data_IF_894535798454
#
_entry.id   IF_894535798454
#
_cell.length_a   1.000
_cell.length_b   1.000
_cell.length_c   1.000
_cell.angle_alpha   90.00
_cell.angle_beta   90.00
_cell.angle_gamma   90.00
#
_symmetry.space_group_name_H-M   'P 1'
#
loop_
_entity.id
_entity.type
_entity.pdbx_description
1 polymer ?
#
# COMPACT_ATOMS: atom_id res chain seq x y z
N UNK A 1 10.12 -10.04 -11.72
CA UNK A 1 11.11 -9.84 -11.80
C UNK A 1 11.61 -8.42 -10.74
N UNK A 2 10.42 -7.79 -11.11
CA UNK A 2 10.92 -6.57 -9.78
C UNK A 2 11.22 -6.53 -8.94
N UNK A 3 10.74 -7.45 -7.51
CA UNK A 3 10.90 -8.03 -6.62
C UNK A 3 12.67 -8.33 -6.40
N UNK A 4 12.87 -9.62 -7.08
CA UNK A 4 14.32 -10.17 -7.34
C UNK A 4 15.15 -8.93 -7.37
N UNK A 5 14.93 -8.33 -8.56
CA UNK A 5 16.06 -6.71 -8.84
C UNK A 5 16.31 -5.66 -7.82
N UNK A 6 15.26 -5.76 -6.85
CA UNK A 6 14.89 -4.81 -5.76
C UNK A 6 15.90 -5.31 -4.83
N UNK A 7 15.81 -7.01 -4.06
CA UNK A 7 16.39 -7.62 -3.14
C UNK A 7 18.12 -7.79 -3.40
N UNK A 8 18.23 -7.67 -4.90
CA UNK A 8 19.66 -7.89 -5.04
C UNK A 8 20.46 -7.05 -4.82
N UNK A 9 19.32 -5.25 -5.42
CA UNK A 9 20.47 -4.02 -5.15
C UNK A 9 20.58 -3.47 -3.92
N UNK A 10 19.59 -4.24 -3.06
CA UNK A 10 19.39 -3.84 -1.25
C UNK A 10 19.40 -4.84 -0.67
N UNK A 11 20.84 -5.63 -0.46
CA UNK A 11 20.90 -7.06 0.08
C UNK A 11 20.46 -6.94 1.77
N UNK A 12 20.42 -7.44 2.18
CA UNK A 12 20.19 -7.71 3.96
C UNK A 12 21.25 -6.67 4.28
N UNK A 13 21.84 -6.39 5.63
CA UNK A 13 20.73 -6.12 6.31
C UNK A 13 20.15 -5.06 5.90
N UNK A 14 20.95 -4.01 4.76
CA UNK A 14 20.40 -2.87 4.32
C UNK A 14 18.78 -2.82 3.90
N UNK A 15 18.42 -3.98 3.00
CA UNK A 15 16.76 -4.07 2.84
C UNK A 15 16.11 -4.30 3.70
N UNK A 16 16.39 -4.87 4.79
CA UNK A 16 15.86 -5.22 6.47
C UNK A 16 14.69 -6.45 5.85
N UNK A 17 14.41 -7.35 4.83
CA UNK A 17 13.60 -8.27 4.45
C UNK A 17 13.23 -8.95 5.55
N UNK A 18 12.10 -9.50 5.17
CA UNK A 18 11.66 -10.84 5.99
C UNK A 18 12.11 -11.91 5.59
N UNK A 19 12.03 -12.86 6.64
CA UNK A 19 12.96 -14.33 6.39
C UNK A 19 12.66 -15.29 4.84
N UNK A 20 11.33 -14.95 4.61
CA UNK A 20 10.61 -15.33 3.72
C UNK A 20 11.19 -14.99 2.29
N UNK A 21 11.31 -13.96 2.11
CA UNK A 21 11.79 -13.21 0.88
C UNK A 21 13.45 -12.97 1.06
N UNK A 22 14.49 -12.77 1.99
CA UNK A 22 15.37 -13.56 1.62
C UNK A 22 15.58 -15.02 1.44
N UNK A 23 15.07 -15.42 1.89
CA UNK A 23 14.94 -17.03 1.27
C UNK A 23 14.80 -17.17 -0.56
N UNK A 24 13.33 -16.61 -0.85
CA UNK A 24 13.05 -16.61 -2.01
C UNK A 24 14.23 -15.81 -2.75
N UNK A 25 15.42 -14.37 -2.69
CA UNK A 25 16.26 -14.04 -2.85
C UNK A 25 16.94 -14.63 -3.33
N UNK A 26 17.67 -15.91 -2.51
CA UNK A 26 18.73 -16.62 -2.44
C UNK A 26 18.51 -17.94 -3.53
N UNK A 27 17.01 -18.16 -3.89
CA UNK A 27 16.69 -19.15 -4.60
C UNK A 27 16.74 -18.46 -6.59
N UNK A 28 16.27 -16.99 -6.49
CA UNK A 28 15.80 -16.33 -7.41
C UNK A 28 17.50 -16.30 -7.83
N UNK A 29 18.14 -15.99 -7.03
CA UNK A 29 19.99 -16.20 -7.24
C UNK A 29 20.22 -17.79 -8.44
N UNK A 30 19.86 -18.30 -7.57
CA UNK A 30 19.77 -19.93 -8.17
C UNK A 30 19.14 -20.06 -9.63
N UNK A 31 18.30 -18.98 -10.10
CA UNK A 31 17.49 -19.67 -11.22
C UNK A 31 15.88 -19.75 -11.19
N UNK A 32 15.72 -20.03 -9.49
CA UNK A 32 14.28 -20.36 -9.16
C UNK A 32 13.63 -19.54 -9.20
N UNK A 33 12.63 -18.90 -9.25
CA UNK A 33 11.45 -17.85 -9.24
C UNK A 33 10.17 -17.96 -8.76
N UNK A 34 9.68 -19.38 -8.28
CA UNK A 34 8.56 -19.89 -8.13
C UNK A 34 8.24 -18.84 -7.09
N UNK A 35 7.20 -18.74 -6.64
CA UNK A 35 6.30 -18.36 -5.14
C UNK A 35 6.15 -18.54 -4.49
N UNK A 36 6.96 -18.32 -2.49
CA UNK A 36 6.53 -19.23 -2.07
C UNK A 36 5.09 -18.77 -1.01
N UNK A 37 4.23 -18.77 -1.53
CA UNK A 37 2.94 -18.64 -1.37
C UNK A 37 2.73 -18.17 0.36
N UNK A 38 3.59 -16.63 0.18
CA UNK A 38 3.31 -15.88 1.36
C UNK A 38 1.84 -14.88 1.78
N UNK A 39 1.29 -15.06 2.96
CA UNK A 39 0.39 -14.03 3.10
C UNK A 39 0.55 -12.81 3.52
N UNK A 40 1.93 -12.64 3.81
CA UNK A 40 2.77 -11.45 4.68
C UNK A 40 1.94 -10.45 3.71
N UNK A 41 2.21 -8.97 4.71
CA UNK A 41 2.00 -7.98 3.96
C UNK A 41 2.39 -7.18 3.01
N UNK A 42 3.67 -8.11 3.12
CA UNK A 42 4.45 -7.21 1.76
C UNK A 42 3.84 -7.07 0.61
N UNK A 43 3.11 -7.69 0.19
CA UNK A 43 2.28 -7.58 -1.07
C UNK A 43 0.80 -5.99 -1.05
N UNK A 44 0.77 -5.60 0.33
CA UNK A 44 0.07 -4.77 0.42
C UNK A 44 0.98 -3.35 0.09
N UNK A 45 2.09 -3.45 1.14
CA UNK A 45 2.38 -2.43 1.93
C UNK A 45 3.21 -1.73 -0.02
N UNK A 46 3.33 -2.83 -1.24
CA UNK A 46 4.24 -2.31 -2.01
C UNK A 46 2.88 -1.76 -3.65
N UNK A 47 2.07 -2.11 -3.27
CA UNK A 47 0.86 -2.01 -4.67
C UNK A 47 0.50 -0.91 -4.37
N UNK A 48 0.64 0.56 -3.28
CA UNK A 48 0.03 1.40 -3.98
C UNK A 48 0.58 2.01 -5.34
N UNK A 49 1.19 2.25 -6.12
CA UNK A 49 1.24 2.61 -7.12
C UNK A 49 0.10 1.80 -8.41
N UNK A 50 -0.42 0.90 -8.25
CA UNK A 50 -1.22 -0.04 -9.09
C UNK A 50 -2.13 1.09 -9.08
N UNK A 51 -2.74 1.55 -7.93
CA UNK A 51 -4.52 2.25 -7.54
C UNK A 51 -3.95 3.64 -8.65
N UNK A 52 -2.95 4.38 -8.74
CA UNK A 52 -2.34 5.61 -9.47
C UNK A 52 -2.22 4.78 -10.65
N UNK A 53 -2.06 4.08 -11.43
CA UNK A 53 -1.40 3.99 -12.64
C UNK A 53 -2.92 3.67 -13.42
N UNK A 54 -3.60 2.65 -12.93
CA UNK A 54 -4.67 1.98 -13.68
C UNK A 54 -6.29 3.05 -13.33
N UNK A 55 -6.75 2.74 -14.20
CA UNK A 55 -8.51 3.71 -14.01
C UNK A 55 -9.35 2.87 -14.04
N UNK A 56 -9.44 1.50 -13.86
CA UNK A 56 -10.70 1.29 -13.56
C UNK A 56 -10.74 -0.05 -12.69
N UNK A 57 -11.54 -0.39 -11.81
CA UNK A 57 -11.45 -1.31 -11.14
C UNK A 57 -10.56 -2.72 -11.31
N UNK A 58 -10.84 -3.90 -12.78
CA UNK A 58 -10.79 -4.61 -13.58
C UNK A 58 -9.45 -4.74 -13.42
N UNK A 59 -9.11 -3.45 -13.79
CA UNK A 59 -7.28 -3.17 -14.57
C UNK A 59 -6.76 -3.12 -12.82
N UNK A 60 -7.21 -2.49 -11.49
CA UNK A 60 -6.88 -2.40 -10.65
C UNK A 60 -6.49 -3.80 -10.06
N UNK A 61 -7.36 -4.50 -10.02
CA UNK A 61 -7.53 -5.83 -9.61
C UNK A 61 -6.71 -7.18 -9.72
N UNK A 62 -6.63 -6.72 -11.27
CA UNK A 62 -5.76 -7.65 -12.62
C UNK A 62 -4.06 -7.32 -11.86
N UNK A 63 -3.97 -6.14 -12.19
CA UNK A 63 -2.23 -5.78 -11.81
C UNK A 63 -1.74 -5.83 -10.47
N UNK A 64 -2.80 -5.57 -9.59
CA UNK A 64 -2.15 -5.53 -7.86
C UNK A 64 -2.24 -7.58 -7.68
N UNK A 65 -3.37 -8.15 -8.30
CA UNK A 65 -3.21 -9.50 -8.09
C UNK A 65 -1.60 -9.60 -8.94
N UNK A 66 -0.68 -9.02 -10.02
CA UNK A 66 0.21 -9.54 -10.77
C UNK A 66 1.65 -9.41 -9.49
N UNK A 67 0.96 -7.93 -8.85
CA UNK A 67 1.58 -7.77 -8.31
C UNK A 67 2.66 -8.31 -7.13
N UNK A 68 0.66 -8.72 -6.34
CA UNK A 68 1.13 -10.21 -5.29
C UNK A 68 2.18 -11.48 -5.88
N UNK A 69 1.33 -11.83 -6.90
CA UNK A 69 1.86 -13.41 -7.13
C UNK A 69 3.45 -13.38 -7.48
N UNK A 70 3.92 -12.76 -8.03
CA UNK A 70 5.30 -12.90 -7.92
C UNK A 70 6.04 -13.57 -6.75
N UNK A 71 5.98 -13.04 -5.26
CA UNK A 71 6.12 -13.82 -4.03
C UNK A 71 5.30 -14.01 -3.26
N UNK A 72 3.87 -13.48 -3.08
CA UNK A 72 2.68 -13.45 -2.37
C UNK A 72 1.40 -13.97 -2.72
N UNK A 73 1.51 -15.00 -3.35
CA UNK A 73 0.62 -15.68 -4.26
C UNK A 73 -0.72 -16.92 -3.54
N UNK A 74 -0.75 -16.74 -1.61
CA UNK A 74 -1.54 -17.00 -0.94
C UNK A 74 -2.98 -16.11 -1.26
N UNK A 75 -3.88 -16.72 -1.10
CA UNK A 75 -5.39 -16.30 -1.54
C UNK A 75 -5.50 -14.42 -0.42
N UNK A 76 -4.73 -15.02 0.31
CA UNK A 76 -4.89 -13.48 1.41
C UNK A 76 -4.30 -12.66 0.92
N UNK A 77 -2.64 -12.88 0.55
CA UNK A 77 -1.82 -11.67 -0.22
C UNK A 77 -2.15 -10.94 -1.49
N UNK A 78 -2.63 -12.10 -2.22
CA UNK A 78 -3.31 -11.03 -3.28
C UNK A 78 -4.30 -10.42 -2.67
N UNK A 79 -5.61 -10.08 -1.54
CA UNK A 79 -6.49 -9.96 -1.21
C UNK A 79 -6.36 -8.59 -0.84
N UNK A 80 -4.86 -8.94 0.18
CA UNK A 80 -4.38 -7.85 0.41
C UNK A 80 -4.20 -6.22 -0.25
N UNK A 81 -3.34 -7.21 -1.27
CA UNK A 81 -2.80 -6.05 -2.50
C UNK A 81 -3.86 -5.46 -3.20
N UNK A 82 -4.85 -6.53 -3.50
CA UNK A 82 -5.97 -5.83 -4.54
C UNK A 82 -6.72 -5.04 -3.84
N UNK A 83 -7.32 -5.15 -2.26
CA UNK A 83 -8.12 -4.22 -0.96
C UNK A 83 -7.53 -2.81 -1.07
N UNK A 84 -6.06 -2.94 -0.65
CA UNK A 84 -5.36 -1.86 -0.86
C UNK A 84 -5.39 -0.68 -2.40
N UNK A 85 -4.76 -1.63 -2.80
CA UNK A 85 -5.13 -0.68 -4.49
C UNK A 85 -5.99 -0.17 -5.17
N UNK A 86 -7.27 -0.70 -4.52
CA UNK A 86 -8.74 -0.32 -5.07
C UNK A 86 -8.88 1.09 -3.69
N UNK A 87 -8.50 0.82 -2.72
CA UNK A 87 -8.67 2.19 -1.85
C UNK A 87 -8.34 3.54 -2.00
N UNK A 88 -6.62 3.14 -2.89
CA UNK A 88 -5.77 4.05 -3.14
C UNK A 88 -6.79 4.78 -4.69
N UNK A 89 -7.09 4.23 -5.89
CA UNK A 89 -7.71 3.76 -6.95
C UNK A 89 -9.50 4.93 -6.32
N UNK A 90 -9.74 4.48 -5.59
CA UNK A 90 -10.96 4.95 -4.61
C UNK A 90 -11.05 6.18 -4.02
N UNK A 91 -10.08 6.75 -3.51
CA UNK A 91 -9.68 7.48 -2.79
C UNK A 91 -9.06 8.75 -3.96
N UNK A 92 -8.24 8.75 -5.12
CA UNK A 92 -7.57 9.31 -5.99
C UNK A 92 -8.97 9.71 -7.11
N UNK A 93 -9.72 9.27 -6.82
CA UNK A 93 -11.42 9.57 -7.93
C UNK A 93 -12.54 10.34 -6.84
N UNK A 94 -12.04 10.70 -5.99
CA UNK A 94 -12.79 11.56 -4.94
C UNK A 94 -14.03 10.63 -4.55
N UNK A 95 -14.10 9.22 -4.41
CA UNK A 95 -15.28 8.84 -3.68
C UNK A 95 -15.09 9.36 -2.41
N UNK A 96 -16.05 9.47 -1.35
CA UNK A 96 -15.91 9.63 0.00
C UNK A 96 -15.62 8.09 0.97
N UNK A 97 -15.33 8.62 2.57
CA UNK A 97 -14.66 7.22 3.05
C UNK A 97 -15.65 6.11 3.80
N UNK A 98 -17.01 6.67 3.12
CA UNK A 98 -18.25 5.48 3.73
C UNK A 98 -18.44 4.69 2.63
N UNK A 99 -18.02 5.58 1.28
CA UNK A 99 -18.00 4.77 0.06
C UNK A 99 -16.92 3.94 0.33
N UNK A 100 -15.87 3.87 0.25
CA UNK A 100 -14.74 3.13 0.39
C UNK A 100 -14.67 1.93 1.15
N UNK A 101 -15.20 2.23 2.63
CA UNK A 101 -15.38 1.49 3.54
C UNK A 101 -16.14 0.31 2.97
N UNK A 102 -17.39 1.03 2.46
CA UNK A 102 -18.60 -0.16 2.00
C UNK A 102 -17.96 -1.38 0.76
N UNK A 103 -17.39 -0.69 0.27
CA UNK A 103 -16.97 -1.32 -1.58
C UNK A 103 -15.65 -2.29 -0.60
N UNK A 104 -14.85 -1.97 0.16
CA UNK A 104 -13.52 -2.77 0.57
C UNK A 104 -14.94 -4.05 1.64
N UNK A 105 -15.65 -3.54 2.31
CA UNK A 105 -15.82 -4.72 3.17
C UNK A 105 -16.69 -5.49 2.49
N UNK A 106 -17.77 -5.06 1.52
CA UNK A 106 -18.39 -5.88 0.75
C UNK A 106 -17.81 -6.91 -0.11
N UNK A 107 -16.38 -6.15 -1.15
CA UNK A 107 -16.23 -7.10 -1.86
C UNK A 107 -14.75 -7.77 -1.32
N UNK A 108 -13.93 -7.54 0.00
CA UNK A 108 -13.24 -8.46 0.48
C UNK A 108 -13.36 -9.06 1.90
N UNK A 109 -14.85 -8.72 2.38
CA UNK A 109 -14.93 -9.49 3.58
C UNK A 109 -14.11 -8.92 4.83
N UNK A 110 -13.44 -7.64 4.34
CA UNK A 110 -12.88 -7.35 5.49
C UNK A 110 -14.07 -6.22 7.06
N UNK A 111 -13.72 -7.12 7.71
CA UNK A 111 -14.42 -6.03 9.17
C UNK A 111 -13.39 -4.96 9.35
N UNK A 112 -14.46 -3.37 8.71
CA UNK A 112 -13.84 -2.07 8.79
C UNK A 112 -14.29 -1.36 10.11
N UNK A 113 -15.19 -2.01 10.98
CA UNK A 113 -16.30 -1.43 11.94
C UNK A 113 -15.97 -1.71 13.18
N UNK A 114 -14.83 -0.63 13.60
CA UNK A 114 -13.43 -0.42 14.84
C UNK A 114 -13.33 0.96 14.72
N UNK A 115 -12.48 1.09 15.23
CA UNK A 115 -11.24 2.54 15.47
C UNK A 115 -10.48 2.33 15.90
N UNK A 116 -9.40 3.16 15.58
CA UNK A 116 -8.11 2.82 16.08
C UNK A 116 -8.10 3.21 17.37
N UNK A 117 -8.78 3.51 18.41
CA UNK A 117 -8.66 3.70 19.77
C UNK A 117 -9.08 2.54 20.65
N UNK A 118 -10.09 1.82 20.11
CA UNK A 118 -10.72 0.83 20.36
C UNK A 118 -9.54 -0.36 20.11
N UNK A 119 -8.79 -0.40 19.18
CA UNK A 119 -7.90 -1.74 19.13
C UNK A 119 -6.35 -1.18 19.56
N UNK A 120 -5.83 0.23 20.36
CA UNK A 120 -4.74 0.27 20.42
C UNK A 120 -3.97 -0.20 21.60
N UNK A 121 -4.44 -0.18 22.50
CA UNK A 121 -4.36 -1.68 23.58
C UNK A 121 -3.98 -2.59 23.75
N UNK A 122 -4.54 -3.41 22.78
CA UNK A 122 -5.17 -5.01 22.44
C UNK A 122 -4.27 -5.40 20.92
N UNK A 123 -4.22 -4.45 20.01
CA UNK A 123 -3.74 -4.58 18.48
C UNK A 123 -1.62 -5.21 19.15
N UNK A 124 -1.38 -6.24 18.56
CA UNK A 124 0.11 -6.91 18.65
C UNK A 124 0.53 -6.81 17.09
N UNK A 125 1.83 -6.97 17.18
CA UNK A 125 2.47 -7.48 15.95
C UNK A 125 1.72 -8.27 15.01
N UNK A 126 1.28 -8.06 13.75
CA UNK A 126 0.80 -8.91 12.46
C UNK A 126 1.67 -8.53 11.21
N UNK A 127 2.11 -9.38 10.89
CA UNK A 127 3.05 -9.56 9.79
C UNK A 127 2.12 -9.91 8.18
N UNK A 128 1.08 -10.21 8.43
CA UNK A 128 -0.10 -10.76 7.46
C UNK A 128 -0.54 -10.18 6.92
N UNK A 129 -1.27 -10.06 5.73
CA UNK A 129 -2.23 -9.41 5.25
C UNK A 129 -3.51 -8.72 6.06
N UNK A 130 -4.39 -10.59 6.65
CA UNK A 130 -5.66 -10.17 7.57
C UNK A 130 -5.60 -9.13 8.62
N UNK A 131 -4.17 -8.91 9.62
CA UNK A 131 -3.90 -8.39 10.67
C UNK A 131 -3.30 -7.32 10.21
N UNK A 132 -3.11 -6.86 9.05
CA UNK A 132 -2.57 -5.48 8.58
C UNK A 132 -3.57 -4.46 7.95
N UNK A 133 -4.02 -5.49 6.98
CA UNK A 133 -4.69 -4.63 6.12
C UNK A 133 -6.14 -3.57 6.45
N UNK A 134 -6.69 -4.57 7.13
CA UNK A 134 -8.13 -3.91 7.87
C UNK A 134 -7.54 -2.54 8.85
N UNK A 135 -6.68 -2.63 9.36
CA UNK A 135 -6.27 -1.97 10.05
C UNK A 135 -5.66 -0.64 9.79
N UNK A 136 -5.04 -0.77 8.52
CA UNK A 136 -4.48 0.26 7.94
C UNK A 136 -5.16 1.24 7.48
N UNK A 137 -6.13 0.43 6.70
CA UNK A 137 -7.34 1.20 6.03
C UNK A 137 -8.53 1.67 7.55
N UNK A 138 -8.56 1.36 8.53
CA UNK A 138 -9.41 1.89 9.39
C UNK A 138 -8.64 3.17 10.19
N UNK A 139 -7.37 3.40 9.74
CA UNK A 139 -6.00 4.11 10.22
C UNK A 139 -6.44 5.66 9.27
N UNK A 140 -6.32 5.45 8.44
CA UNK A 140 -7.31 6.16 6.91
C UNK A 140 -7.93 6.85 7.04
N UNK A 141 -9.29 5.67 7.20
CA UNK A 141 -10.93 5.93 7.68
C UNK A 141 -11.24 7.00 8.92
N UNK A 142 -10.48 7.13 9.57
CA UNK A 142 -10.61 7.38 10.81
C UNK A 142 -10.03 8.71 10.99
N UNK A 143 -8.36 9.24 10.17
CA UNK A 143 -8.04 10.24 9.97
C UNK A 143 -8.37 11.82 8.98
N UNK A 144 -8.07 12.07 9.58
CA UNK A 144 -9.28 13.69 9.42
C UNK A 144 -8.42 14.66 7.80
N UNK A 145 -6.95 14.32 8.42
CA UNK A 145 -6.00 14.82 7.02
C UNK A 145 -5.01 13.37 6.98
N UNK A 146 -3.68 13.45 5.98
CA UNK A 146 -3.08 13.11 5.54
C UNK A 146 -1.85 12.54 7.13
N UNK A 147 -1.75 13.77 7.67
CA UNK A 147 -0.20 13.58 8.93
C UNK A 147 -1.39 12.78 10.11
N UNK A 148 -2.64 13.19 10.33
CA UNK A 148 -3.59 12.03 11.16
C UNK A 148 -3.67 11.25 10.88
N UNK A 149 -3.75 10.36 9.49
CA UNK A 149 -4.07 8.95 8.96
C UNK A 149 -2.46 8.36 9.61
N UNK A 150 -1.53 9.06 9.13
CA UNK A 150 -0.09 8.70 9.77
C UNK A 150 0.23 8.47 10.68
N UNK A 151 -0.54 9.39 12.22
CA UNK A 151 -0.54 9.46 13.10
C UNK A 151 -0.90 8.11 14.12
N UNK A 152 -2.51 8.03 12.97
CA UNK A 152 -3.34 6.91 13.51
C UNK A 152 -2.26 5.73 13.65
N UNK A 153 -2.04 5.26 12.00
CA UNK A 153 -1.51 3.83 11.54
C UNK A 153 -0.13 3.24 12.68
N UNK A 154 1.02 4.82 13.24
CA UNK A 154 1.76 4.51 13.70
C UNK A 154 1.63 4.34 15.48
N UNK A 155 0.44 4.96 15.81
CA UNK A 155 -0.47 4.91 17.22
C UNK A 155 -0.86 3.42 17.79
N UNK A 156 -1.01 2.53 16.36
CA UNK A 156 -1.72 1.41 16.72
C UNK A 156 -0.61 0.97 17.21
N UNK A 157 0.80 1.09 17.06
CA UNK A 157 1.92 -0.08 17.04
C UNK A 157 2.07 -1.24 16.39
N UNK A 158 2.24 -2.45 16.42
CA UNK A 158 2.57 -3.80 15.65
C UNK A 158 3.63 -3.34 14.55
N UNK A 159 3.40 -3.90 13.72
CA UNK A 159 4.31 -3.61 12.30
C UNK A 159 4.07 -2.33 11.73
N UNK A 160 3.99 -0.94 12.60
CA UNK A 160 3.26 0.73 12.56
C UNK A 160 4.34 0.75 11.07
N UNK A 161 5.65 0.36 10.48
CA UNK A 161 5.89 1.13 9.50
C UNK A 161 5.14 0.74 8.04
N UNK A 162 4.72 -0.55 8.34
CA UNK A 162 3.87 -1.72 6.93
C UNK A 162 2.44 -0.77 7.56
N UNK A 163 1.82 -0.61 8.41
CA UNK A 163 0.85 0.35 8.49
C UNK A 163 0.73 1.54 7.80
N UNK A 164 1.78 2.26 8.27
CA UNK A 164 1.87 3.32 8.27
C UNK A 164 2.15 3.83 6.32
N UNK A 165 2.82 2.74 5.84
CA UNK A 165 2.94 2.41 4.52
C UNK A 165 1.81 2.54 3.32
N UNK A 166 1.21 1.25 4.21
CA UNK A 166 -0.16 1.18 3.65
C UNK A 166 -1.55 2.32 3.81
N UNK A 167 -1.55 3.02 4.85
CA UNK A 167 -2.23 4.06 5.23
C UNK A 167 -1.68 5.04 4.41
N UNK A 168 -0.76 5.45 4.39
CA UNK A 168 0.17 6.33 4.10
C UNK A 168 -0.64 6.64 1.99
N UNK A 169 0.02 5.13 1.76
CA UNK A 169 -0.92 5.21 0.20
C UNK A 169 -2.37 5.45 0.03
N UNK A 170 -2.39 5.48 0.46
CA UNK A 170 -4.25 5.54 0.15
C UNK A 170 -5.01 7.16 1.29
N UNK A 171 -3.87 7.66 2.02
CA UNK A 171 -3.93 9.22 3.05
C UNK A 171 -3.73 9.95 1.52
N UNK A 172 -2.40 9.66 0.83
CA UNK A 172 -2.08 10.58 -0.33
C UNK A 172 -2.87 10.40 -1.48
N UNK A 173 -3.89 9.48 -1.66
CA UNK A 173 -4.69 9.41 -2.89
C UNK A 173 -6.11 10.06 -2.81
N UNK A 174 -6.15 10.50 -0.88
CA UNK A 174 -7.36 10.78 -0.67
C UNK A 174 -7.30 12.44 -0.53
N UNK A 175 -6.06 12.87 0.21
CA UNK A 175 -5.76 14.19 0.80
C UNK A 175 -4.69 15.12 -0.28
N UNK A 176 -3.89 13.95 -0.35
CA UNK A 176 -2.22 14.88 -0.93
C UNK A 176 -1.74 14.67 0.14
N UNK A 177 0.08 14.79 0.09
CA UNK A 177 0.96 14.76 0.56
C UNK A 177 1.42 16.39 1.02
N UNK A 178 0.72 16.65 2.19
CA UNK A 178 1.61 18.73 2.85
C UNK A 178 3.28 18.61 2.12
N UNK A 179 3.29 19.46 1.87
CA UNK A 179 4.73 19.59 0.89
C UNK A 179 5.91 19.58 1.66
N UNK A 180 5.56 19.65 3.12
CA UNK A 180 7.16 19.72 4.01
C UNK A 180 7.49 18.36 3.82
N UNK A 181 6.43 17.43 4.41
CA UNK A 181 6.17 16.25 4.41
C UNK A 181 6.83 15.37 3.52
N UNK A 182 6.38 15.86 2.34
CA UNK A 182 7.04 15.79 1.15
C UNK A 182 8.04 15.27 0.25
N UNK A 183 8.62 17.06 0.76
CA UNK A 183 9.81 17.29 1.23
C UNK A 183 11.18 16.68 1.82
N UNK A 184 10.91 16.16 2.86
CA UNK A 184 11.52 15.53 4.30
C UNK A 184 11.65 14.23 3.49
N UNK A 185 10.75 13.67 3.39
CA UNK A 185 10.64 12.31 2.89
C UNK A 185 11.60 12.02 1.53
N UNK A 186 11.44 13.08 0.48
CA UNK A 186 11.57 12.52 -0.69
C UNK A 186 13.67 13.05 -0.65
N UNK A 187 13.80 14.12 0.26
CA UNK A 187 15.20 14.42 0.80
C UNK A 187 15.91 12.87 1.49
N UNK A 188 15.31 12.35 2.26
CA UNK A 188 15.77 10.85 2.47
C UNK A 188 16.35 9.43 1.95
N UNK A 189 15.32 9.83 0.36
CA UNK A 189 15.33 8.90 -0.46
C UNK A 189 16.79 8.91 -0.85
N UNK A 190 17.12 8.07 -1.66
CA UNK A 190 18.50 7.65 -2.11
C UNK A 190 18.85 8.10 -3.80
N UNK A 191 19.54 8.25 -4.45
CA UNK A 191 19.25 9.09 -5.65
C UNK A 191 18.47 8.42 -6.70
N UNK A 192 18.95 6.90 -6.73
CA UNK A 192 18.18 6.08 -7.56
C UNK A 192 16.50 5.93 -7.19
N UNK A 193 16.34 6.18 -6.09
CA UNK A 193 15.01 6.06 -5.50
C UNK A 193 14.21 7.39 -5.80
N UNK A 194 14.90 8.41 -5.85
CA UNK A 194 14.59 9.57 -5.99
C UNK A 194 14.11 9.77 -7.68
N UNK A 195 14.95 8.96 -8.72
CA UNK A 195 14.22 9.26 -10.26
C UNK A 195 13.19 8.18 -9.96
N UNK A 196 13.13 7.19 -9.21
CA UNK A 196 11.73 6.16 -9.18
C UNK A 196 10.88 7.37 -9.19
N UNK A 197 10.93 7.74 -8.26
CA UNK A 197 9.53 8.76 -7.65
C UNK A 197 9.39 9.44 -9.03
N UNK A 198 10.70 10.55 -9.26
CA UNK A 198 10.42 11.21 -10.51
C UNK A 198 9.81 10.85 -11.60
N UNK A 199 10.27 9.60 -12.24
CA UNK A 199 9.63 9.00 -13.29
C UNK A 199 8.37 8.64 -13.28
N UNK A 200 7.66 8.22 -12.17
CA UNK A 200 6.57 7.77 -11.91
C UNK A 200 5.67 8.99 -11.87
N UNK A 201 6.02 10.10 -10.84
CA UNK A 201 5.14 11.27 -10.80
C UNK A 201 4.72 12.10 -12.72
N UNK A 202 5.91 11.79 -13.19
CA UNK A 202 6.20 12.72 -14.70
C UNK A 202 4.99 11.80 -15.52
N UNK A 203 4.83 10.48 -15.44
CA UNK A 203 4.20 9.80 -16.19
C UNK A 203 3.01 9.69 -15.44
N UNK A 204 2.63 9.75 -14.48
CA UNK A 204 0.95 9.63 -13.74
C UNK A 204 0.95 10.47 -12.58
N UNK A 205 1.75 11.21 -12.22
CA UNK A 205 1.21 12.34 -11.62
C UNK A 205 0.70 13.81 -12.00
N UNK A 206 0.04 13.82 -13.06
CA UNK A 206 -0.66 15.12 -13.86
C UNK A 206 -1.86 14.52 -13.31
N UNK A 207 -2.43 13.57 -13.29
CA UNK A 207 -3.71 13.15 -12.13
C UNK A 207 -3.66 13.09 -11.32
N UNK A 208 -2.68 13.65 -10.24
CA UNK A 208 -1.91 14.31 -8.89
C UNK A 208 -2.96 15.48 -8.51
N UNK A 209 -1.99 15.94 -9.77
CA UNK A 209 -2.60 17.99 -9.71
C UNK A 209 -4.02 18.11 -10.15
N UNK A 210 -4.05 17.37 -11.06
CA UNK A 210 -5.57 17.86 -11.90
C UNK A 210 -7.11 17.51 -10.57
N UNK A 211 -7.15 16.77 -9.67
CA UNK A 211 -8.32 16.13 -8.95
C UNK A 211 -8.78 17.58 -8.15
N UNK A 212 -8.29 18.83 -7.95
CA UNK A 212 -8.89 19.83 -7.73
C UNK A 212 -9.92 20.01 -8.26
N UNK A 213 -9.98 19.59 -9.95
CA UNK A 213 -11.22 19.85 -10.84
C UNK A 213 -12.03 19.23 -11.34
N UNK A 214 -11.89 17.70 -10.91
CA UNK A 214 -12.92 16.69 -11.42
C UNK A 214 -14.34 16.44 -10.88
N UNK A 215 -15.37 17.34 -11.52
CA UNK A 215 -16.66 16.35 -11.33
C UNK A 215 -17.09 15.52 -11.51
N UNK A 216 -17.87 15.67 -10.59
CA UNK A 216 -18.69 13.73 -9.72
C UNK A 216 -19.51 13.54 -11.28
N UNK A 217 -19.01 13.77 -12.31
CA UNK A 217 -19.68 13.15 -13.47
C UNK A 217 -19.00 12.24 -14.65
N UNK A 218 -17.68 11.60 -14.25
CA UNK A 218 -17.64 10.29 -15.38
C UNK A 218 -17.15 9.30 -14.24
N UNK A 219 -18.33 8.80 -13.29
CA UNK A 219 -18.47 7.37 -12.76
C UNK A 219 -19.72 6.81 -13.27
#
# INVERSE_FOLDING_TARGET
FAPYLYGANYPHPLGGYGSGFQKWLWQAENGNFEPYTSCGNGSAMRVGPVGWAFNTIEDVLEYAKHSAESTHNHPEGIKGAQATAICVLLGRKGFGKEKIRSEISTRFGYNLNFTCDEIRDTYKWGGICQDTVPQAIVAFLDGNDFEDCIRNAVSIGGDSDTLACITGSIAEAYFGVPEEMYKEAFNRLTPHFKNVVTEFEEKFGNKILNNGNLTKKDV
#
